data_IF_250233018656
#
_entry.id   IF_250233018656
#
_cell.length_a   1.000
_cell.length_b   1.000
_cell.length_c   1.000
_cell.angle_alpha   90.00
_cell.angle_beta   90.00
_cell.angle_gamma   90.00
#
_symmetry.space_group_name_H-M   'P 1'
#
loop_
_entity.id
_entity.type
_entity.pdbx_description
1 polymer ?
#
# COMPACT_ATOMS: atom_id res chain seq x y z
N UNK A 1 -14.53 -1.75 8.02
CA UNK A 1 -15.40 -2.32 6.31
C UNK A 1 -16.83 -2.37 6.79
N UNK A 2 -17.45 -1.48 7.40
CA UNK A 2 -18.90 -1.62 7.63
C UNK A 2 -19.78 -1.49 7.07
N UNK A 3 -19.33 -0.70 6.19
CA UNK A 3 -19.98 -0.12 5.04
C UNK A 3 -19.51 -0.17 3.50
N UNK A 4 -18.69 -1.04 3.42
CA UNK A 4 -17.95 -1.47 2.51
C UNK A 4 -18.82 -2.00 0.96
N UNK A 5 -19.99 -3.14 1.17
CA UNK A 5 -20.76 -3.21 0.46
C UNK A 5 -21.74 -1.98 -0.24
N UNK A 6 -22.01 -1.08 0.69
CA UNK A 6 -22.53 0.06 -0.34
C UNK A 6 -21.69 0.54 -0.65
N UNK A 7 -20.11 1.04 -0.38
CA UNK A 7 -19.62 1.54 -1.83
C UNK A 7 -19.04 0.61 -2.97
N UNK A 8 -19.16 -0.61 -2.72
CA UNK A 8 -18.74 -0.95 -3.78
C UNK A 8 -19.75 -0.99 -4.93
N UNK A 9 -21.33 -0.98 -4.14
CA UNK A 9 -22.51 -1.16 -5.14
C UNK A 9 -22.13 0.20 -5.76
N UNK A 10 -21.92 1.68 -5.30
CA UNK A 10 -21.76 2.76 -5.59
C UNK A 10 -21.00 2.69 -6.63
N UNK A 11 -19.77 1.81 -7.31
CA UNK A 11 -18.68 2.65 -8.03
C UNK A 11 -18.83 1.02 -9.34
N UNK A 12 -19.56 0.15 -9.13
CA UNK A 12 -19.69 -0.98 -10.14
C UNK A 12 -20.13 -0.86 -11.14
N UNK A 13 -20.12 0.54 -11.63
CA UNK A 13 -20.22 0.56 -13.06
C UNK A 13 -18.58 1.74 -13.46
N UNK A 14 -18.21 1.68 -12.79
CA UNK A 14 -16.79 2.59 -13.25
C UNK A 14 -15.69 1.26 -13.43
N UNK A 15 -15.24 1.75 -15.21
CA UNK A 15 -14.35 0.75 -15.77
C UNK A 15 -12.98 1.20 -15.95
N UNK A 16 -12.07 0.61 -16.78
CA UNK A 16 -11.02 0.72 -16.67
C UNK A 16 -9.77 0.75 -15.11
N UNK A 17 -10.66 0.78 -14.20
CA UNK A 17 -10.12 0.62 -12.42
C UNK A 17 -9.70 -0.76 -12.27
N UNK A 18 -8.67 -0.90 -10.99
CA UNK A 18 -9.64 -1.95 -10.48
C UNK A 18 -9.58 -2.06 -8.82
N UNK A 19 -10.24 -2.60 -8.14
CA UNK A 19 -10.89 -1.76 -6.67
C UNK A 19 -10.39 -3.05 -5.71
N UNK A 20 -8.93 -3.18 -5.75
CA UNK A 20 -8.51 -4.55 -4.34
C UNK A 20 -9.33 -4.18 -3.03
N UNK A 21 -9.86 -5.67 -2.55
CA UNK A 21 -11.07 -5.26 -1.42
C UNK A 21 -10.31 -6.21 -0.33
N UNK A 22 -10.02 -5.31 1.01
CA UNK A 22 -9.37 -6.39 2.17
C UNK A 22 -10.10 -7.33 2.48
N UNK A 23 -9.77 -8.63 2.82
CA UNK A 23 -10.46 -10.14 2.87
C UNK A 23 -9.29 -10.35 4.00
N UNK A 24 -9.80 -10.48 5.51
CA UNK A 24 -8.97 -11.13 6.45
C UNK A 24 -8.86 -12.47 6.58
N UNK A 25 -9.94 -13.21 5.95
CA UNK A 25 -10.46 -14.35 6.06
C UNK A 25 -11.40 -14.92 5.28
N UNK A 26 -11.74 -16.38 5.35
CA UNK A 26 -12.74 -16.37 4.19
C UNK A 26 -14.12 -16.13 4.66
N UNK A 27 -14.61 -15.80 5.71
CA UNK A 27 -15.90 -15.33 5.66
C UNK A 27 -15.56 -13.43 4.90
N UNK A 28 -14.93 -12.92 5.24
CA UNK A 28 -14.80 -11.68 4.27
C UNK A 28 -14.31 -11.50 3.18
N UNK A 29 -13.75 -12.54 2.78
CA UNK A 29 -14.19 -12.98 1.13
C UNK A 29 -14.73 -13.30 0.39
N UNK A 30 -15.62 -14.16 1.44
CA UNK A 30 -17.13 -14.22 0.41
C UNK A 30 -18.31 -13.48 0.56
N UNK A 31 -18.19 -11.82 1.69
CA UNK A 31 -18.43 -10.91 2.01
C UNK A 31 -18.22 -10.24 0.66
N UNK A 32 -16.96 -10.04 0.61
CA UNK A 32 -16.22 -9.40 -0.82
C UNK A 32 -16.91 -9.78 -2.20
N UNK A 33 -16.76 -10.78 -2.39
CA UNK A 33 -17.53 -11.95 -3.56
C UNK A 33 -18.62 -11.71 -3.39
N UNK A 34 -19.57 -11.63 -2.55
CA UNK A 34 -20.98 -10.99 -3.12
C UNK A 34 -21.28 -9.93 -2.88
N UNK A 35 -20.74 -8.94 -2.63
CA UNK A 35 -20.52 -7.34 -3.04
C UNK A 35 -19.78 -7.32 -4.42
N UNK A 36 -19.58 -7.88 -5.34
CA UNK A 36 -18.77 -8.20 -6.56
C UNK A 36 -17.56 -7.33 -6.32
N UNK A 37 -16.67 -7.82 -5.38
CA UNK A 37 -15.52 -7.54 -5.99
C UNK A 37 -14.67 -8.31 -6.65
N UNK A 38 -13.73 -7.91 -7.48
CA UNK A 38 -13.05 -8.58 -8.90
C UNK A 38 -11.46 -8.65 -8.03
N UNK A 39 -11.48 -8.36 -6.85
CA UNK A 39 -10.00 -8.63 -6.54
C UNK A 39 -9.95 -8.58 -5.02
N UNK A 40 -9.31 -9.19 -4.63
CA UNK A 40 -9.04 -8.96 -2.90
C UNK A 40 -7.32 -9.34 -2.37
N UNK A 41 -7.66 -8.78 -1.13
CA UNK A 41 -6.10 -8.52 -0.08
C UNK A 41 -6.27 -9.36 0.74
N UNK A 42 -5.38 -9.77 1.26
CA UNK A 42 -4.63 -10.35 2.31
C UNK A 42 -3.57 -9.52 3.14
N UNK A 43 -3.32 -9.51 4.48
CA UNK A 43 -1.81 -9.09 4.62
C UNK A 43 -1.64 -9.60 6.14
N UNK A 44 -0.37 -10.43 5.52
CA UNK A 44 0.80 -10.73 6.81
C UNK A 44 1.32 -9.81 7.56
N UNK A 45 1.98 -9.88 8.47
CA UNK A 45 3.12 -9.39 9.24
C UNK A 45 4.59 -10.23 9.16
N UNK A 46 5.78 -9.25 9.05
CA UNK A 46 6.89 -9.80 9.40
C UNK A 46 7.07 -9.87 10.53
N UNK A 47 6.40 -9.87 11.38
CA UNK A 47 7.23 -9.13 13.35
C UNK A 47 5.90 -10.32 13.95
N UNK A 48 6.28 -11.38 14.59
CA UNK A 48 5.23 -12.20 15.56
C UNK A 48 4.36 -10.99 16.44
N UNK A 49 5.13 -10.24 17.28
CA UNK A 49 4.59 -9.32 17.65
C UNK A 49 3.37 -8.94 17.40
N UNK A 50 3.49 -7.66 16.33
CA UNK A 50 2.89 -7.25 15.31
C UNK A 50 1.47 -7.65 15.23
N UNK A 51 1.82 -9.04 14.46
CA UNK A 51 0.89 -10.03 14.20
C UNK A 51 -0.12 -10.59 15.29
N UNK A 52 0.19 -10.66 16.54
CA UNK A 52 -0.13 -10.99 17.58
C UNK A 52 -1.10 -9.56 18.47
N UNK A 53 -0.45 -8.55 18.06
CA UNK A 53 -1.16 -7.63 18.46
C UNK A 53 -2.22 -7.13 17.33
N UNK A 54 -2.12 -7.48 16.30
CA UNK A 54 -3.51 -6.94 15.48
C UNK A 54 -4.03 -7.94 14.87
N UNK A 55 -3.87 -9.36 14.91
CA UNK A 55 -4.61 -10.03 14.49
C UNK A 55 -4.77 -11.67 15.68
N UNK A 56 -4.21 -11.37 16.55
CA UNK A 56 -4.31 -12.21 17.79
C UNK A 56 -3.44 -13.99 17.51
N UNK A 57 -2.84 -13.83 16.43
CA UNK A 57 -2.65 -15.46 16.06
C UNK A 57 -0.56 -15.09 15.56
N UNK A 58 -0.32 -15.83 15.58
CA UNK A 58 1.72 -16.02 14.95
C UNK A 58 1.82 -16.07 13.28
N UNK A 59 2.73 -15.42 12.72
CA UNK A 59 3.09 -15.42 11.07
C UNK A 59 2.75 -16.71 10.82
N UNK A 60 2.68 -17.91 11.31
CA UNK A 60 2.37 -19.04 10.70
C UNK A 60 0.64 -19.41 10.66
N UNK A 61 0.31 -19.06 11.74
CA UNK A 61 -1.34 -18.97 11.68
C UNK A 61 -2.15 -18.42 10.98
N UNK A 62 -1.32 -17.08 10.42
CA UNK A 62 -1.74 -16.19 9.24
C UNK A 62 -2.21 -16.89 8.27
N UNK A 63 -0.78 -16.98 8.21
CA UNK A 63 -0.63 -17.74 7.09
C UNK A 63 -1.47 -19.18 6.40
N UNK A 64 -2.10 -19.72 7.11
CA UNK A 64 -2.44 -21.13 7.02
C UNK A 64 -3.82 -20.71 6.58
N UNK A 65 -4.35 -19.48 7.28
CA UNK A 65 -5.47 -18.54 7.19
C UNK A 65 -5.85 -18.08 5.37
N UNK A 66 -4.88 -17.42 5.38
CA UNK A 66 -4.78 -16.90 4.13
C UNK A 66 -4.75 -17.81 2.85
N UNK A 67 -3.80 -18.95 3.01
CA UNK A 67 -3.47 -20.47 2.02
C UNK A 67 -5.25 -20.62 1.60
N UNK A 68 -6.39 -20.82 2.69
CA UNK A 68 -7.76 -20.92 2.63
C UNK A 68 -8.58 -19.95 1.57
N UNK A 69 -8.21 -18.63 2.06
CA UNK A 69 -8.13 -17.60 1.25
C UNK A 69 -8.15 -17.99 -0.25
N UNK A 70 -6.35 -17.68 -0.19
CA UNK A 70 -6.15 -17.83 -1.70
C UNK A 70 -6.45 -19.02 -2.63
N UNK A 71 -6.94 -20.22 -2.05
CA UNK A 71 -7.27 -21.59 -2.57
C UNK A 71 -9.13 -20.73 -3.21
N UNK A 72 -9.58 -20.15 -2.30
CA UNK A 72 -11.23 -19.72 -2.55
C UNK A 72 -11.23 -18.98 -4.18
N UNK A 73 -10.22 -17.86 -3.52
CA UNK A 73 -10.18 -17.49 -4.68
C UNK A 73 -9.86 -17.51 -6.16
N UNK A 74 -8.81 -18.61 -6.05
CA UNK A 74 -8.39 -19.30 -7.43
C UNK A 74 -9.69 -19.72 -7.84
N UNK A 75 -10.44 -20.70 -6.91
CA UNK A 75 -11.80 -21.34 -7.51
C UNK A 75 -12.51 -20.64 -8.50
N UNK A 76 -12.30 -19.05 -7.94
CA UNK A 76 -13.39 -18.30 -8.34
C UNK A 76 -12.66 -16.99 -9.54
N UNK A 77 -11.05 -17.63 -10.08
CA UNK A 77 -10.75 -16.92 -10.45
C UNK A 77 -10.07 -15.09 -10.50
N UNK A 78 -10.40 -15.23 -8.84
CA UNK A 78 -10.22 -14.06 -8.36
C UNK A 78 -8.90 -13.75 -7.90
N UNK A 79 -7.86 -12.43 -8.35
CA UNK A 79 -6.63 -12.48 -7.98
C UNK A 79 -6.45 -11.64 -6.84
N UNK A 80 -5.86 -12.08 -6.08
CA UNK A 80 -5.08 -11.83 -4.58
C UNK A 80 -4.12 -11.15 -4.41
N UNK A 81 -3.89 -9.82 -3.96
CA UNK A 81 -2.87 -9.21 -3.52
C UNK A 81 -2.64 -9.51 -2.10
N UNK A 82 -1.07 -9.72 -1.95
CA UNK A 82 -0.52 -9.91 -0.52
C UNK A 82 -0.28 -8.86 -0.08
N UNK A 83 -0.48 -8.54 1.07
CA UNK A 83 0.33 -7.02 1.87
C UNK A 83 1.26 -7.87 3.08
N UNK A 84 2.59 -7.14 3.38
CA UNK A 84 3.21 -7.41 4.15
C UNK A 84 3.71 -6.51 5.34
N UNK A 85 3.21 -6.24 6.37
CA UNK A 85 3.75 -5.42 6.81
C UNK A 85 5.07 -5.54 8.00
N UNK A 86 5.18 -4.56 8.41
CA UNK A 86 6.75 -4.46 8.93
C UNK A 86 8.24 -4.43 8.35
N UNK A 87 7.70 -4.41 7.29
CA UNK A 87 9.10 -5.24 6.45
C UNK A 87 10.82 -4.23 6.63
N UNK A 88 10.70 -3.05 7.30
CA UNK A 88 12.40 -2.90 7.89
C UNK A 88 12.27 -3.11 9.06
N UNK A 89 11.05 -2.58 9.72
CA UNK A 89 10.81 -1.92 11.47
C UNK A 89 9.72 -2.41 11.84
N UNK A 90 9.66 -3.03 13.27
CA UNK A 90 8.23 -2.97 14.18
C UNK A 90 8.04 -1.98 15.15
N UNK A 91 7.26 -1.43 15.72
CA UNK A 91 6.41 -0.19 16.91
C UNK A 91 7.05 -1.41 18.14
N UNK A 92 7.07 -2.60 18.06
CA UNK A 92 7.40 -3.50 19.13
C UNK A 92 8.20 -4.19 19.21
N UNK A 93 8.94 -5.06 18.41
CA UNK A 93 10.62 -5.47 18.09
C UNK A 93 11.44 -4.75 17.50
N UNK A 94 11.35 -3.46 17.34
CA UNK A 94 12.37 -3.00 16.36
C UNK A 94 12.81 -3.74 14.97
N UNK A 95 13.75 -3.65 14.92
CA UNK A 95 14.20 -4.24 13.95
C UNK A 95 14.01 -5.79 12.70
N UNK A 96 13.11 -5.52 11.64
CA UNK A 96 12.78 -7.02 11.59
C UNK A 96 13.89 -7.67 10.45
N UNK A 97 14.56 -8.66 10.73
CA UNK A 97 15.69 -9.17 10.02
C UNK A 97 15.05 -9.51 8.05
N UNK A 98 15.51 -8.84 7.25
CA UNK A 98 15.47 -9.05 6.02
C UNK A 98 15.16 -10.56 5.72
N UNK A 99 15.67 -11.21 5.81
CA UNK A 99 15.30 -12.94 5.42
C UNK A 99 13.65 -13.19 5.77
N UNK A 100 13.74 -12.61 7.20
CA UNK A 100 12.15 -12.95 8.10
C UNK A 100 11.22 -12.69 6.95
N UNK A 101 11.14 -10.91 5.82
CA UNK A 101 10.52 -10.53 4.76
C UNK A 101 10.84 -11.44 3.66
N UNK A 102 11.30 -11.95 3.31
CA UNK A 102 11.89 -12.62 2.15
C UNK A 102 11.20 -13.95 2.16
N UNK A 103 11.04 -14.66 3.77
CA UNK A 103 10.77 -15.71 3.98
C UNK A 103 8.80 -15.97 3.61
N UNK A 104 8.26 -14.86 4.56
CA UNK A 104 7.14 -13.99 4.35
C UNK A 104 6.69 -13.63 2.95
N UNK A 105 6.81 -13.42 2.56
CA UNK A 105 6.84 -12.48 0.65
C UNK A 105 6.76 -14.09 0.08
N UNK A 106 7.95 -15.13 0.26
CA UNK A 106 7.83 -16.44 -0.61
C UNK A 106 6.29 -17.29 -0.24
N UNK A 107 6.30 -16.84 1.20
CA UNK A 107 4.92 -17.71 1.12
C UNK A 107 3.65 -17.36 0.42
N UNK A 108 3.47 -15.93 0.59
CA UNK A 108 2.50 -15.56 0.22
C UNK A 108 2.51 -15.55 -1.50
N UNK A 109 3.58 -15.80 -2.03
CA UNK A 109 4.12 -15.71 -3.38
C UNK A 109 3.50 -17.17 -3.75
N UNK A 110 3.75 -17.93 -3.14
CA UNK A 110 3.71 -19.63 -3.61
C UNK A 110 2.31 -19.93 -3.15
N UNK A 111 1.70 -19.24 -2.24
CA UNK A 111 0.28 -19.67 -2.01
C UNK A 111 -0.98 -18.73 -3.32
N UNK A 112 -0.08 -18.36 -4.32
CA UNK A 112 -0.77 -17.80 -5.42
C UNK A 112 -1.00 -16.40 -5.70
N UNK A 113 -0.46 -15.41 -4.48
CA UNK A 113 -1.22 -14.30 -4.59
C UNK A 113 -0.26 -13.83 -5.93
N UNK A 114 -0.81 -12.72 -5.89
CA UNK A 114 -0.83 -11.97 -7.83
C UNK A 114 0.66 -11.25 -7.89
N UNK A 115 0.40 -9.99 -6.63
CA UNK A 115 1.64 -9.09 -6.22
C UNK A 115 2.04 -9.00 -4.73
N UNK A 116 2.96 -8.95 -4.62
CA UNK A 116 3.24 -8.75 -2.71
C UNK A 116 3.55 -7.34 -2.69
N UNK A 117 2.76 -6.46 -1.67
CA UNK A 117 3.25 -4.90 -1.43
C UNK A 117 4.26 -5.52 -0.15
N UNK A 118 4.94 -4.54 -0.01
CA UNK A 118 6.30 -4.41 0.62
C UNK A 118 5.86 -2.87 1.63
N UNK A 119 5.30 -3.47 2.84
CA UNK A 119 4.96 -2.33 3.91
C UNK A 119 5.72 -2.01 4.97
N UNK A 120 6.48 -0.55 4.83
CA UNK A 120 6.89 -0.05 5.94
C UNK A 120 5.54 1.10 6.67
N UNK A 121 5.26 -0.03 7.36
CA UNK A 121 4.01 0.41 8.24
C UNK A 121 4.12 1.36 9.09
N UNK A 122 4.96 1.54 9.72
CA UNK A 122 5.21 2.79 10.69
C UNK A 122 6.65 4.53 10.01
N UNK A 123 6.74 3.88 9.16
CA UNK A 123 7.94 5.08 8.08
C UNK A 123 8.93 4.97 8.83
N UNK A 124 9.39 3.99 8.83
CA UNK A 124 10.67 4.21 9.74
C UNK A 124 11.99 3.59 8.79
N UNK A 125 11.79 3.10 7.92
CA UNK A 125 12.70 2.53 6.90
C UNK A 125 13.34 3.67 6.08
N UNK A 126 14.84 3.66 6.18
CA UNK A 126 15.84 4.61 5.29
C UNK A 126 15.77 3.87 3.99
N UNK A 127 16.56 4.46 3.05
CA UNK A 127 17.49 3.61 1.73
C UNK A 127 18.28 2.49 2.02
N UNK A 128 18.97 2.90 4.00
CA UNK A 128 20.39 1.51 4.07
C UNK A 128 19.24 0.58 4.58
N UNK A 129 17.99 0.82 5.54
CA UNK A 129 17.33 -0.96 5.61
C UNK A 129 16.52 -1.03 4.80
N UNK A 130 16.21 -0.16 3.77
CA UNK A 130 15.21 -0.55 2.23
C UNK A 130 15.68 -1.61 1.23
N UNK A 131 16.98 -1.38 0.54
CA UNK A 131 17.97 -1.56 -0.09
C UNK A 131 18.16 -3.31 0.22
N UNK A 132 18.67 -3.93 1.37
CA UNK A 132 19.09 -5.14 2.12
C UNK A 132 17.78 -5.92 2.11
N UNK A 133 16.65 -4.81 2.50
CA UNK A 133 15.46 -5.63 2.74
C UNK A 133 14.84 -6.21 1.26
N UNK A 134 14.99 -5.68 0.13
CA UNK A 134 14.51 -5.75 -0.92
C UNK A 134 15.69 -6.82 -1.51
N UNK A 135 17.02 -6.60 -1.60
CA UNK A 135 17.77 -7.77 -1.67
C UNK A 135 17.52 -8.96 -1.39
N UNK A 136 17.45 -9.11 0.01
CA UNK A 136 16.84 -10.65 -0.22
C UNK A 136 14.99 -10.84 -0.42
N UNK A 137 14.72 -9.75 -0.89
CA UNK A 137 13.28 -10.56 -1.18
C UNK A 137 13.20 -10.95 -2.84
N UNK A 138 14.21 -9.82 -3.23
CA UNK A 138 14.39 -10.30 -5.15
C UNK A 138 15.24 -11.58 -4.86
N UNK A 139 15.45 -11.84 -3.94
CA UNK A 139 16.06 -13.72 -4.35
C UNK A 139 15.02 -14.61 -4.14
N UNK A 140 13.89 -14.62 -3.49
CA UNK A 140 12.69 -15.09 -3.20
C UNK A 140 11.67 -14.91 -4.05
N UNK A 141 11.22 -14.04 -4.65
CA UNK A 141 10.14 -13.25 -5.53
C UNK A 141 10.73 -12.41 -6.63
N UNK A 142 10.46 -12.80 -8.14
CA UNK A 142 10.37 -12.11 -9.32
C UNK A 142 10.24 -10.79 -9.02
N UNK A 143 10.53 -9.66 -9.25
CA UNK A 143 10.62 -8.26 -9.18
C UNK A 143 9.28 -7.19 -10.22
N UNK A 144 9.12 -8.31 -10.74
CA UNK A 144 7.29 -7.98 -11.52
C UNK A 144 6.22 -8.49 -10.64
N UNK A 145 6.66 -9.38 -9.46
CA UNK A 145 5.61 -9.70 -8.54
C UNK A 145 5.60 -8.65 -7.24
N UNK A 146 6.40 -7.47 -7.10
CA UNK A 146 6.93 -6.51 -6.00
C UNK A 146 5.89 -5.41 -6.22
N UNK A 147 4.97 -4.91 -4.97
CA UNK A 147 5.28 -3.55 -4.70
C UNK A 147 5.95 -2.94 -3.64
N UNK A 148 5.60 -1.84 -3.11
CA UNK A 148 6.64 -1.03 -2.03
C UNK A 148 5.25 0.12 -1.41
N UNK A 149 5.07 -0.54 -0.23
CA UNK A 149 4.01 0.73 0.62
C UNK A 149 5.21 1.46 1.67
N UNK A 150 5.30 2.56 1.28
CA UNK A 150 5.84 3.27 2.28
C UNK A 150 5.25 4.29 3.03
N UNK A 151 4.79 4.58 4.37
CA UNK A 151 4.82 5.60 5.11
C UNK A 151 5.51 6.83 4.93
N UNK A 152 4.90 8.34 5.06
CA UNK A 152 6.08 9.15 5.41
C UNK A 152 6.04 9.78 6.59
N UNK A 153 6.20 8.87 7.96
CA UNK A 153 6.06 9.12 9.28
C UNK A 153 7.47 10.18 9.20
N UNK A 154 8.21 9.33 9.27
CA UNK A 154 9.39 10.23 9.39
C UNK A 154 10.16 10.76 8.42
N UNK A 155 9.76 11.24 7.19
CA UNK A 155 9.87 11.69 5.62
C UNK A 155 10.49 10.69 4.70
N UNK A 156 10.34 9.73 5.27
CA UNK A 156 11.41 8.84 4.43
C UNK A 156 11.10 7.98 2.92
N UNK A 157 9.39 8.16 2.89
CA UNK A 157 8.72 7.62 1.83
C UNK A 157 9.30 8.05 0.31
N UNK A 158 9.23 8.74 0.03
CA UNK A 158 10.08 9.29 -1.56
C UNK A 158 11.34 9.08 -1.72
N UNK A 159 12.47 8.80 -0.68
CA UNK A 159 13.77 8.43 -1.25
C UNK A 159 13.58 7.15 -0.70
N UNK A 160 12.69 6.30 -0.67
CA UNK A 160 12.78 4.89 -0.37
C UNK A 160 12.32 4.82 -1.45
N UNK A 161 11.14 5.26 -2.42
CA UNK A 161 10.57 4.81 -3.37
C UNK A 161 11.47 4.96 -4.53
N UNK A 162 12.71 6.21 -4.44
CA UNK A 162 13.41 6.67 -5.33
C UNK A 162 14.19 4.87 -5.62
N UNK A 163 14.84 4.82 -4.35
CA UNK A 163 15.90 3.90 -4.33
C UNK A 163 14.88 2.20 -4.65
N UNK A 164 13.64 1.94 -4.68
CA UNK A 164 12.95 0.58 -4.84
C UNK A 164 12.75 0.75 -6.19
N UNK A 165 12.64 1.73 -6.90
CA UNK A 165 12.53 2.20 -8.69
C UNK A 165 13.95 2.02 -9.64
N UNK A 166 14.53 2.09 -8.50
CA UNK A 166 16.56 1.70 -9.07
C UNK A 166 16.72 0.47 -8.91
N UNK A 167 16.06 -0.64 -8.11
CA UNK A 167 16.18 -1.67 -7.98
C UNK A 167 15.12 -2.68 -8.67
N UNK A 168 14.27 -1.47 -9.70
CA UNK A 168 13.65 -2.35 -10.50
C UNK A 168 11.95 -2.47 -10.32
N UNK A 169 11.50 -2.23 -9.03
CA UNK A 169 9.90 -1.84 -8.45
C UNK A 169 9.20 -0.74 -9.31
N UNK A 170 8.30 -1.79 -9.93
CA UNK A 170 7.52 -1.00 -10.89
C UNK A 170 5.92 -0.83 -10.26
N UNK A 171 5.80 -1.01 -8.94
CA UNK A 171 3.94 -0.89 -8.45
C UNK A 171 4.49 -0.17 -7.08
N UNK A 172 3.92 0.91 -6.68
CA UNK A 172 4.05 1.93 -5.46
C UNK A 172 2.83 2.10 -4.75
N UNK A 173 2.38 1.12 -3.76
CA UNK A 173 1.18 2.20 -3.28
C UNK A 173 1.36 3.53 -2.41
N UNK A 174 0.13 4.40 -2.55
CA UNK A 174 0.28 5.39 -1.86
C UNK A 174 -1.42 6.26 -1.83
N UNK A 175 -1.60 7.05 -1.09
CA UNK A 175 -2.65 7.33 -0.70
C UNK A 175 -2.81 9.11 -1.22
N UNK A 176 -4.50 9.37 -1.42
CA UNK A 176 -4.57 10.78 -2.05
C UNK A 176 -4.03 11.86 -0.95
N UNK A 177 -3.65 12.80 -1.43
CA UNK A 177 -3.61 13.94 -0.44
C UNK A 177 -3.14 13.18 1.47
N UNK A 178 -2.09 12.14 0.63
CA UNK A 178 -1.49 11.43 1.99
C UNK A 178 -2.36 11.23 3.30
N UNK A 179 -3.32 10.62 2.58
CA UNK A 179 -4.75 10.28 3.65
C UNK A 179 -4.57 8.86 4.71
N UNK A 180 -4.44 9.02 5.73
CA UNK A 180 -3.94 7.72 6.70
C UNK A 180 -3.13 8.36 8.31
N UNK A 181 -2.68 7.72 8.67
CA UNK A 181 -2.05 8.10 9.96
C UNK A 181 -2.96 7.65 10.87
N UNK A 182 -2.42 7.48 12.17
CA UNK A 182 -4.04 7.13 13.02
C UNK A 182 -3.87 7.98 13.89
N UNK A 183 -5.54 8.40 13.79
CA UNK A 183 -6.06 9.38 14.81
C UNK A 183 -5.62 9.54 16.31
N UNK A 184 -4.93 8.28 16.68
CA UNK A 184 -4.26 7.64 18.55
C UNK A 184 -3.21 8.19 18.11
N UNK A 185 -2.13 8.07 17.26
CA UNK A 185 -0.80 8.50 17.17
C UNK A 185 0.08 9.74 16.71
N UNK A 186 -0.58 10.80 18.22
CA UNK A 186 -0.38 11.92 17.64
C UNK A 186 1.45 12.22 17.01
N UNK A 187 1.55 12.72 15.99
CA UNK A 187 2.43 12.90 14.68
C UNK A 187 2.80 11.55 13.36
N UNK A 188 1.96 10.87 13.64
CA UNK A 188 1.96 9.81 12.44
C UNK A 188 1.35 10.49 11.04
N UNK A 189 1.92 10.81 10.07
CA UNK A 189 1.16 11.60 8.95
C UNK A 189 0.82 10.36 8.01
N UNK A 190 1.35 9.22 8.15
CA UNK A 190 0.51 7.93 7.62
C UNK A 190 1.24 7.52 6.59
N UNK A 191 0.78 7.63 4.84
CA UNK A 191 0.77 7.46 3.83
C UNK A 191 1.63 8.08 3.50
N UNK A 192 2.66 7.92 2.21
CA UNK A 192 3.30 8.79 1.26
C UNK A 192 1.96 9.24 0.39
N UNK A 193 1.77 10.88 0.11
CA UNK A 193 1.01 11.50 -0.58
C UNK A 193 1.01 10.65 -2.39
N UNK A 194 -0.02 10.92 -2.86
CA UNK A 194 0.07 10.10 -4.28
C UNK A 194 0.35 11.13 -5.12
N UNK A 195 0.18 12.23 -4.74
CA UNK A 195 0.29 13.84 -5.58
C UNK A 195 1.89 14.21 -5.80
N UNK A 196 2.51 13.75 -4.27
CA UNK A 196 3.78 14.09 -4.36
C UNK A 196 4.50 12.53 -4.98
N UNK A 197 4.01 11.28 -4.79
CA UNK A 197 5.02 10.10 -5.61
C UNK A 197 4.58 10.81 -7.49
N UNK A 198 3.26 11.23 -7.54
CA UNK A 198 3.82 11.19 -9.34
C UNK A 198 4.25 12.64 -9.69
N UNK A 199 4.24 13.67 -8.75
CA UNK A 199 5.28 14.95 -9.08
C UNK A 199 6.61 14.40 -8.89
N UNK A 200 6.86 13.40 -8.09
CA UNK A 200 8.56 13.23 -8.24
C UNK A 200 8.58 12.13 -9.92
N UNK A 201 7.93 11.22 -9.86
CA UNK A 201 7.80 10.31 -11.50
C UNK A 201 7.49 11.38 -12.72
N UNK A 202 6.74 11.88 -13.11
CA UNK A 202 6.95 13.04 -13.81
C UNK A 202 8.16 13.74 -13.70
N UNK A 203 8.53 14.21 -12.93
CA UNK A 203 10.23 14.69 -12.87
C UNK A 203 11.39 14.21 -13.48
N UNK A 204 11.34 12.90 -13.16
CA UNK A 204 12.27 11.39 -13.77
C UNK A 204 11.85 11.15 -14.71
N UNK A 205 10.31 11.85 -14.96
CA UNK A 205 10.19 10.76 -17.05
C UNK A 205 9.67 9.77 -16.75
N UNK A 206 9.25 9.12 -15.54
CA UNK A 206 8.50 7.70 -15.83
C UNK A 206 6.93 7.97 -15.87
N UNK A 207 6.15 7.34 -16.74
CA UNK A 207 5.02 7.58 -17.03
C UNK A 207 3.84 6.89 -16.18
N UNK A 208 3.19 7.09 -15.58
CA UNK A 208 2.21 6.93 -14.80
C UNK A 208 0.75 6.66 -15.26
N UNK A 209 0.10 7.75 -16.20
CA UNK A 209 -1.04 7.49 -16.84
C UNK A 209 -1.82 7.99 -15.96
N UNK A 210 -1.40 9.15 -14.99
CA UNK A 210 -1.72 9.63 -13.16
C UNK A 210 -2.16 11.11 -14.21
N UNK A 211 -3.31 12.17 -14.43
CA UNK A 211 -3.37 13.28 -14.45
C UNK A 211 -3.68 13.56 -13.19
N UNK A 212 -2.18 14.88 -12.67
CA UNK A 212 -2.14 15.24 -11.59
C UNK A 212 -3.25 16.04 -11.16
N UNK A 213 -3.93 17.17 -12.10
CA UNK A 213 -4.56 18.04 -11.86
C UNK A 213 -5.85 17.44 -11.36
N UNK A 214 -6.46 16.62 -12.02
CA UNK A 214 -7.76 15.57 -11.43
C UNK A 214 -7.29 14.76 -10.34
N UNK A 215 -6.13 14.64 -9.93
CA UNK A 215 -5.94 13.78 -8.76
C UNK A 215 -6.21 14.93 -7.50
N UNK A 216 -5.56 15.92 -7.95
CA UNK A 216 -5.51 17.31 -6.79
C UNK A 216 -7.11 17.67 -6.21
N UNK A 217 -7.66 17.81 -7.80
CA UNK A 217 -9.44 18.10 -7.36
C UNK A 217 -10.08 16.66 -6.70
N UNK A 218 -9.84 15.53 -6.57
CA UNK A 218 -9.77 14.37 -5.80
C UNK A 218 -9.39 14.41 -4.30
N UNK A 219 -8.82 14.46 -4.56
CA UNK A 219 -7.89 15.51 -2.79
C UNK A 219 -8.61 16.35 -2.11
N UNK A 220 -8.55 17.81 -2.60
CA UNK A 220 -8.68 18.44 -2.23
C UNK A 220 -10.50 18.11 -1.83
N UNK A 221 -11.35 17.25 -2.62
CA UNK A 221 -12.96 16.56 -2.41
C UNK A 221 -12.79 16.29 -0.87
N UNK A 222 -12.09 15.21 -0.95
CA UNK A 222 -12.01 14.36 0.19
C UNK A 222 -11.36 15.10 1.73
N UNK A 223 -10.60 15.92 1.54
CA UNK A 223 -9.56 16.68 2.40
C UNK A 223 -10.94 18.01 2.90
N UNK A 224 -11.72 17.98 1.89
CA UNK A 224 -12.71 18.72 2.51
C UNK A 224 -13.70 18.32 3.02
N UNK A 225 -14.28 17.08 2.49
CA UNK A 225 -15.38 16.30 3.45
C UNK A 225 -14.59 15.99 4.60
N UNK A 226 -13.41 15.83 4.78
CA UNK A 226 -13.00 15.26 6.25
C UNK A 226 -12.25 16.32 7.36
N UNK A 227 -12.89 17.38 6.63
CA UNK A 227 -12.72 18.34 7.32
C UNK A 227 -10.87 18.90 8.17
N UNK A 228 -10.05 18.28 6.97
CA UNK A 228 -8.71 18.74 7.32
C UNK A 228 -7.88 18.93 6.37
N UNK A 229 -6.88 19.53 6.40
CA UNK A 229 -5.67 20.12 5.19
C UNK A 229 -4.92 18.43 4.55
N UNK A 230 -4.92 18.81 3.13
CA UNK A 230 -4.02 17.58 2.62
C UNK A 230 -2.54 17.98 2.85
N UNK A 231 -1.86 16.31 2.93
CA UNK A 231 -0.65 16.00 3.66
C UNK A 231 -0.07 16.06 2.48
N UNK A 232 -0.60 16.41 1.10
CA UNK A 232 0.69 16.35 0.19
C UNK A 232 1.39 17.92 0.15
N UNK A 233 2.78 17.63 -0.05
CA UNK A 233 3.16 19.28 -0.11
C UNK A 233 3.19 19.54 -1.88
N UNK A 234 3.11 18.87 -2.22
CA UNK A 234 2.90 18.97 -3.91
C UNK A 234 1.53 19.80 -4.39
N UNK A 235 0.46 19.47 -4.03
CA UNK A 235 -0.84 19.78 -3.55
C UNK A 235 -1.10 21.37 -3.10
N UNK A 236 -0.17 21.62 -1.81
CA UNK A 236 -0.07 22.72 -0.97
C UNK A 236 0.08 23.78 -1.67
N UNK A 237 1.88 23.65 -2.64
CA UNK A 237 2.29 24.43 -3.63
C UNK A 237 1.53 24.79 -4.80
N UNK A 238 1.28 23.68 -5.43
CA UNK A 238 0.43 23.58 -6.65
C UNK A 238 -1.07 24.92 -6.35
N UNK A 239 -1.92 24.70 -5.48
CA UNK A 239 -2.85 25.41 -5.09
C UNK A 239 -2.84 26.31 -4.45
N UNK A 240 -2.01 27.12 -4.35
CA UNK A 240 -1.05 28.53 -3.95
C UNK A 240 -0.69 29.17 -5.21
N UNK A 241 -0.41 28.33 -6.71
CA UNK A 241 0.29 29.15 -7.53
C UNK A 241 -1.08 29.07 -8.89
N UNK A 242 -2.27 28.33 -8.62
CA UNK A 242 -3.39 28.38 -9.32
C UNK A 242 -4.14 29.86 -9.63
N UNK A 243 -3.38 30.91 -8.84
CA UNK A 243 -3.78 32.08 -9.19
C UNK A 243 -3.37 33.17 -9.90
N UNK A 244 -1.95 32.50 -10.73
CA UNK A 244 -0.46 33.31 -11.30
C UNK A 244 0.44 32.09 -11.76
N UNK A 245 -0.26 31.89 -13.05
CA UNK A 245 0.63 31.10 -14.04
C UNK A 245 0.74 29.78 -14.01
N UNK A 246 -0.05 28.81 -14.37
CA UNK A 246 -0.44 27.86 -15.10
C UNK A 246 0.44 27.12 -16.44
N UNK A 247 1.71 28.11 -17.20
CA UNK A 247 1.94 27.55 -18.07
C UNK A 247 3.03 27.16 -18.06
N UNK A 248 3.86 26.81 -16.67
CA UNK A 248 5.27 26.33 -16.41
C UNK A 248 5.91 25.41 -15.62
N UNK A 249 4.93 24.10 -15.39
CA UNK A 249 4.89 23.33 -14.54
C UNK A 249 4.80 21.77 -15.42
#
# INVERSE_FOLDING_TARGET
LADAKDVMAAIQNVEGARFPVLTPNLKGFEAAVAAGAKEVAIFASASESFSKSNINCTIEDSLIRYRDVALAARELSIPVRGYLSCVVGCPVEGMVPPSKVAYVSKQLYDMGCSEISLGDTIGVGTPGTVIPMLEAVLDAVPVDKLAVHFHDTYGQALSNILASLQMGISTVDSSVSGLGGCPYAKGASGNVATEDVVYMLNGLGVRTNVDIRKLMIAGDFICKHLGRTSGSKTAIALSKTSTANASKL
#
